data_IF_752001971533
#
_entry.id   IF_752001971533
#
_cell.length_a   1.000
_cell.length_b   1.000
_cell.length_c   1.000
_cell.angle_alpha   90.00
_cell.angle_beta   90.00
_cell.angle_gamma   90.00
#
_symmetry.space_group_name_H-M   'P 1'
#
loop_
_entity.id
_entity.type
_entity.pdbx_description
1 polymer ?
#
# COMPACT_ATOMS: atom_id res chain seq x y z
N UNK A 1 20.29 -14.44 15.46
CA UNK A 1 20.11 -14.54 16.40
C UNK A 1 18.49 -13.89 17.12
N UNK A 2 18.30 -13.02 16.26
CA UNK A 2 16.70 -12.17 16.83
C UNK A 2 15.36 -12.97 16.45
N UNK A 3 15.18 -13.25 14.87
CA UNK A 3 14.14 -13.84 14.67
C UNK A 3 13.57 -15.49 15.34
N UNK A 4 13.88 -15.50 16.49
CA UNK A 4 13.73 -16.75 17.34
C UNK A 4 12.57 -15.62 18.32
N UNK A 5 13.13 -14.90 19.03
CA UNK A 5 12.16 -14.04 19.75
C UNK A 5 11.01 -13.50 19.41
N UNK A 6 11.34 -12.68 17.89
CA UNK A 6 10.67 -12.04 16.92
C UNK A 6 9.50 -12.49 16.51
N UNK A 7 9.53 -13.94 16.15
CA UNK A 7 8.44 -14.87 15.80
C UNK A 7 7.82 -15.71 16.92
N UNK A 8 7.77 -15.54 17.97
CA UNK A 8 7.44 -16.19 19.48
C UNK A 8 5.93 -16.16 19.31
N UNK A 9 5.44 -14.60 19.24
CA UNK A 9 3.43 -14.67 19.18
C UNK A 9 3.26 -14.07 17.97
N UNK A 10 3.82 -14.07 17.12
CA UNK A 10 3.40 -14.17 15.11
C UNK A 10 3.15 -15.53 14.84
N UNK A 11 1.45 -14.88 14.38
CA UNK A 11 0.58 -15.62 13.67
C UNK A 11 1.29 -16.21 12.13
N UNK A 12 1.81 -17.19 12.04
CA UNK A 12 1.64 -17.53 10.35
C UNK A 12 0.85 -16.93 9.65
N UNK A 13 0.92 -16.43 8.08
CA UNK A 13 0.10 -15.44 7.12
C UNK A 13 -0.23 -16.62 6.71
N UNK A 14 -1.72 -16.41 6.44
CA UNK A 14 -3.08 -17.29 5.98
C UNK A 14 -2.99 -17.09 4.52
N UNK A 15 -1.82 -16.53 3.74
CA UNK A 15 -2.53 -16.03 2.56
C UNK A 15 -1.16 -16.46 1.98
N UNK A 16 -1.32 -16.98 0.41
CA UNK A 16 0.17 -17.18 -0.59
C UNK A 16 -0.64 -16.89 -2.21
N UNK A 17 0.22 -16.85 -2.49
CA UNK A 17 0.53 -16.02 -3.92
C UNK A 17 -0.79 -16.97 -4.72
N UNK A 18 -1.80 -16.16 -5.12
CA UNK A 18 -3.54 -16.26 -5.74
C UNK A 18 -4.45 -16.07 -5.53
N UNK A 19 -4.21 -16.07 -3.83
CA UNK A 19 -5.38 -15.88 -3.00
C UNK A 19 -5.75 -14.39 -3.23
N UNK A 20 -7.18 -14.00 -2.58
CA UNK A 20 -7.84 -12.83 -2.79
C UNK A 20 -7.93 -12.36 -1.60
N UNK A 21 -7.77 -11.17 -1.20
CA UNK A 21 -7.42 -10.40 -0.16
C UNK A 21 -7.85 -9.39 0.22
N UNK A 22 -8.56 -8.70 1.17
CA UNK A 22 -9.03 -7.05 1.02
C UNK A 22 -7.86 -6.13 1.50
N UNK A 23 -7.78 -4.74 1.38
CA UNK A 23 -6.82 -3.66 1.46
C UNK A 23 -7.32 -3.21 2.42
N UNK A 24 -6.91 -2.77 3.80
CA UNK A 24 -7.37 -1.67 5.09
C UNK A 24 -6.95 -0.41 4.54
N UNK A 25 -7.93 0.54 4.78
CA UNK A 25 -7.62 2.09 3.89
C UNK A 25 -7.50 2.52 4.77
N UNK A 26 -7.15 2.25 6.21
CA UNK A 26 -6.18 3.23 7.62
C UNK A 26 -5.51 4.21 6.65
N UNK A 27 -4.49 3.75 5.64
CA UNK A 27 -3.02 4.44 5.01
C UNK A 27 -3.87 5.27 4.07
N UNK A 28 -5.00 5.07 3.33
CA UNK A 28 -5.38 4.86 1.87
C UNK A 28 -6.06 6.61 2.13
N UNK A 29 -5.92 7.45 1.06
CA UNK A 29 -6.70 8.93 1.26
C UNK A 29 -7.68 8.48 -0.17
N UNK A 30 -9.62 7.99 0.21
CA UNK A 30 -9.97 8.03 -0.10
C UNK A 30 -11.07 9.40 -0.59
N UNK A 31 -11.44 9.43 -1.96
CA UNK A 31 -12.40 10.63 -1.93
C UNK A 31 -13.99 10.35 -1.53
N UNK A 32 -14.26 10.65 -0.20
CA UNK A 32 -14.86 10.48 0.01
C UNK A 32 -15.26 11.58 0.91
N UNK A 33 -16.51 11.98 1.53
CA UNK A 33 -16.53 13.39 2.36
C UNK A 33 -16.40 12.96 3.99
N UNK A 34 -16.97 11.72 4.46
CA UNK A 34 -16.31 11.64 5.85
C UNK A 34 -15.47 10.56 5.94
N UNK A 35 -14.87 10.13 6.75
CA UNK A 35 -14.02 9.06 7.10
C UNK A 35 -14.12 7.95 7.74
N UNK A 36 -15.60 8.51 8.85
CA UNK A 36 -16.42 7.32 9.68
C UNK A 36 -17.72 6.67 8.53
N UNK A 37 -17.75 7.18 7.35
CA UNK A 37 -18.69 6.45 6.32
C UNK A 37 -18.10 6.09 5.25
N UNK A 38 -16.60 5.88 6.13
CA UNK A 38 -15.75 5.28 4.45
C UNK A 38 -15.66 4.05 4.47
N UNK A 39 -15.75 3.25 3.02
CA UNK A 39 -14.93 1.48 3.48
C UNK A 39 -14.32 1.44 3.83
N UNK A 40 -13.90 0.45 5.12
CA UNK A 40 -12.73 0.10 6.02
C UNK A 40 -11.73 -0.95 5.33
N UNK A 41 -12.49 -1.63 4.30
CA UNK A 41 -11.50 -3.12 3.56
C UNK A 41 -12.17 -2.26 1.88
N UNK A 42 -10.92 -2.07 0.95
CA UNK A 42 -11.44 -2.19 -0.33
C UNK A 42 -11.07 -3.41 -0.53
N UNK A 43 -11.95 -4.01 -1.68
CA UNK A 43 -11.95 -4.63 -2.79
C UNK A 43 -11.12 -5.73 -2.57
N UNK A 44 -12.00 -7.22 -3.10
CA UNK A 44 -10.64 -8.47 -3.44
C UNK A 44 -9.72 -8.13 -4.50
N UNK A 45 -8.09 -7.64 -4.14
CA UNK A 45 -7.21 -7.61 -4.56
C UNK A 45 -6.51 -9.38 -4.55
N UNK A 46 -5.63 -9.65 -5.98
CA UNK A 46 -5.10 -10.81 -6.31
C UNK A 46 -3.15 -10.83 -5.38
N UNK A 47 -2.94 -11.58 -4.82
CA UNK A 47 -1.72 -11.51 -4.34
C UNK A 47 -0.87 -12.07 -5.80
N UNK A 48 0.02 -11.19 -6.37
CA UNK A 48 0.95 -11.52 -7.10
C UNK A 48 2.37 -12.60 -6.81
N UNK A 49 3.02 -11.82 -5.30
CA UNK A 49 3.78 -12.15 -4.83
C UNK A 49 4.10 -11.92 -3.72
N UNK A 50 4.37 -13.09 -2.80
CA UNK A 50 5.40 -12.86 -1.58
C UNK A 50 6.55 -11.66 -1.79
N UNK A 51 6.97 -10.65 -0.99
CA UNK A 51 7.94 -9.71 -0.89
C UNK A 51 8.74 -9.77 -0.01
N UNK A 52 10.16 -10.23 0.23
CA UNK A 52 10.84 -10.38 0.66
C UNK A 52 10.99 -11.55 1.42
N UNK A 53 12.23 -12.43 2.28
CA UNK A 53 12.47 -13.59 2.63
C UNK A 53 12.15 -13.77 3.74
N UNK A 54 11.47 -12.86 4.69
CA UNK A 54 10.33 -12.87 5.98
C UNK A 54 8.82 -13.13 5.79
N UNK A 55 8.57 -13.06 4.06
CA UNK A 55 7.39 -12.25 3.62
C UNK A 55 6.31 -11.77 4.72
N UNK A 56 6.41 -11.06 5.14
CA UNK A 56 5.69 -9.78 6.15
C UNK A 56 5.49 -8.54 4.80
N UNK A 57 5.72 -8.75 3.71
CA UNK A 57 4.73 -8.17 2.50
C UNK A 57 4.50 -8.61 1.32
N UNK A 58 3.41 -8.51 0.66
CA UNK A 58 2.77 -8.68 -0.43
C UNK A 58 2.67 -7.99 -1.38
N UNK A 59 3.27 -8.44 -2.80
CA UNK A 59 2.57 -7.67 -4.20
C UNK A 59 1.38 -7.82 -4.28
N UNK A 60 0.08 -6.81 -4.70
CA UNK A 60 -1.07 -7.33 -5.66
C UNK A 60 -1.28 -6.11 -6.12
N UNK A 61 -2.23 -7.52 -6.86
CA UNK A 61 -2.47 -6.78 -8.21
C UNK A 61 -3.46 -5.57 -8.30
N UNK A 62 -3.08 -4.32 -8.33
CA UNK A 62 -3.63 -3.10 -8.03
C UNK A 62 -4.20 -2.97 -9.48
N UNK A 63 -5.35 -2.24 -9.91
CA UNK A 63 -5.17 -1.49 -10.99
C UNK A 63 -5.33 -0.06 -10.93
N UNK A 64 -4.16 0.31 -12.40
CA UNK A 64 -3.59 1.90 -12.41
C UNK A 64 -4.82 2.82 -11.89
N UNK A 65 -5.69 2.66 -11.80
CA UNK A 65 -6.40 3.74 -10.99
C UNK A 65 -6.47 4.05 -9.73
N UNK A 66 -5.05 2.90 -8.79
CA UNK A 66 -5.46 3.76 -7.76
C UNK A 66 -3.71 4.46 -7.12
N UNK A 67 -3.06 4.28 -8.09
CA UNK A 67 -2.04 5.33 -8.43
C UNK A 67 -0.95 5.47 -6.58
N UNK A 68 -1.29 4.06 -6.11
CA UNK A 68 -0.62 4.08 -4.90
C UNK A 68 0.48 2.44 -4.75
N UNK A 69 1.47 2.53 -4.60
CA UNK A 69 2.54 1.29 -4.10
C UNK A 69 1.64 0.06 -4.00
N UNK A 70 2.27 -0.86 -4.79
CA UNK A 70 1.16 -2.35 -4.90
C UNK A 70 1.84 -3.63 -4.02
N UNK A 71 2.73 -3.14 -2.76
CA UNK A 71 3.28 -3.72 -1.68
C UNK A 71 2.65 -3.28 -0.79
N UNK A 72 2.06 -3.77 -0.18
CA UNK A 72 1.32 -3.89 1.65
C UNK A 72 2.16 -5.01 2.12
N UNK A 73 2.21 -4.28 3.52
CA UNK A 73 2.31 -5.68 5.27
C UNK A 73 0.94 -6.06 5.22
N UNK A 74 1.15 -7.71 5.58
CA UNK A 74 0.28 -8.16 6.36
C UNK A 74 -0.42 -7.66 6.98
N UNK A 75 -0.35 -7.07 8.20
CA UNK A 75 -1.09 -6.23 8.81
C UNK A 75 -2.22 -4.91 8.36
N UNK A 76 -1.95 -4.95 7.06
CA UNK A 76 -2.78 -4.32 6.23
C UNK A 76 -4.31 -5.16 5.48
N UNK A 77 -3.82 -6.39 5.10
CA UNK A 77 -4.39 -7.38 4.75
C UNK A 77 -5.13 -7.93 5.00
N UNK A 78 -6.22 -8.38 4.65
CA UNK A 78 -7.46 -9.27 5.15
C UNK A 78 -7.88 -10.90 4.51
N UNK A 79 -7.68 -11.57 4.84
CA UNK A 79 -8.14 -12.60 3.60
C UNK A 79 -9.95 -12.46 3.37
N UNK A 80 -10.01 -12.82 1.59
CA UNK A 80 -11.26 -12.73 1.30
C UNK A 80 -12.57 -13.99 1.72
N UNK A 81 -13.26 -13.97 1.78
CA UNK A 81 -13.91 -15.32 1.97
C UNK A 81 -15.07 -14.63 1.01
N UNK A 82 -14.85 -15.51 -0.24
CA UNK A 82 -16.00 -15.90 -1.14
C UNK A 82 -16.72 -16.40 -0.62
N UNK A 83 -18.40 -16.21 -1.25
CA UNK A 83 -19.34 -17.34 -0.97
C UNK A 83 -19.12 -17.84 -2.58
N UNK A 84 -19.46 -19.21 -2.41
CA UNK A 84 -19.70 -19.93 -3.68
C UNK A 84 -20.47 -19.76 -4.65
N UNK A 85 -19.99 -19.87 -6.22
CA UNK A 85 -20.43 -18.76 -7.38
C UNK A 85 -20.17 -17.18 -7.17
N UNK A 86 -19.95 -16.81 -6.45
CA UNK A 86 -20.17 -14.93 -6.56
C UNK A 86 -18.40 -14.54 -7.00
N UNK A 87 -18.45 -13.84 -8.41
CA UNK A 87 -16.77 -13.12 -8.99
C UNK A 87 -16.76 -12.25 -7.78
N UNK A 88 -15.36 -12.23 -7.81
CA UNK A 88 -14.39 -11.18 -6.59
C UNK A 88 -15.36 -9.81 -7.93
N UNK A 89 -15.83 -8.76 -7.34
CA UNK A 89 -16.09 -7.45 -7.80
C UNK A 89 -15.59 -6.21 -6.81
N UNK A 90 -14.67 -5.75 -8.00
CA UNK A 90 -14.13 -4.99 -7.11
C UNK A 90 -14.95 -3.72 -7.87
N UNK A 91 -15.44 -3.05 -6.58
CA UNK A 91 -15.97 -1.43 -7.12
C UNK A 91 -14.78 -0.39 -7.08
N UNK A 92 -14.45 0.08 -8.56
CA UNK A 92 -13.41 1.08 -7.97
C UNK A 92 -13.62 2.33 -7.40
N UNK A 93 -12.81 2.67 -5.79
CA UNK A 93 -13.26 3.45 -5.39
C UNK A 93 -12.54 5.12 -5.87
N UNK A 94 -13.54 6.23 -6.02
CA UNK A 94 -12.17 7.09 -6.05
C UNK A 94 -11.03 7.59 -5.04
N UNK A 95 -10.37 7.60 -5.15
CA UNK A 95 -8.91 7.87 -4.39
C UNK A 95 -8.68 8.92 -4.92
N UNK A 96 -7.98 9.87 -3.76
CA UNK A 96 -7.01 10.98 -4.11
C UNK A 96 -6.18 10.63 -5.18
N UNK A 97 -6.37 11.36 -5.93
CA UNK A 97 -4.59 11.66 -6.83
C UNK A 97 -3.93 12.38 -5.86
N UNK A 98 -2.55 12.02 -5.32
CA UNK A 98 -1.85 12.89 -4.97
C UNK A 98 -1.24 13.80 -5.91
N UNK A 99 -1.76 14.60 -6.38
CA UNK A 99 -0.82 15.68 -7.08
C UNK A 99 0.57 15.87 -6.08
N UNK A 100 1.45 15.43 -6.90
CA UNK A 100 3.26 15.47 -6.25
C UNK A 100 3.61 16.63 -7.33
N UNK A 101 4.14 17.94 -6.55
CA UNK A 101 4.56 18.57 -7.14
C UNK A 101 6.28 17.78 -7.72
N UNK A 102 6.26 17.45 -8.56
CA UNK A 102 7.38 16.81 -9.02
C UNK A 102 8.11 18.07 -10.14
N UNK A 103 9.17 18.94 -9.33
CA UNK A 103 9.60 19.73 -9.81
C UNK A 103 11.00 18.84 -10.60
N UNK A 104 11.04 19.14 -12.26
CA UNK A 104 12.29 18.79 -12.94
C UNK A 104 13.33 19.72 -12.86
N UNK A 105 14.47 19.15 -11.71
CA UNK A 105 15.48 20.20 -11.87
C UNK A 105 16.23 20.22 -13.27
N UNK A 106 16.97 21.69 -13.86
CA UNK A 106 17.55 21.51 -14.80
C UNK A 106 19.02 21.67 -14.46
N UNK A 107 19.32 22.32 -13.60
CA UNK A 107 20.64 22.44 -12.70
C UNK A 107 20.29 22.94 -11.20
N UNK A 108 21.56 22.73 -10.07
CA UNK A 108 21.46 23.20 -9.17
C UNK A 108 22.43 24.45 -8.81
N UNK A 109 22.52 25.99 -9.06
CA UNK A 109 22.68 26.76 -8.79
C UNK A 109 23.74 27.25 -7.22
N UNK A 110 22.94 27.09 -6.19
CA UNK A 110 23.22 27.55 -5.09
C UNK A 110 22.85 26.73 -4.17
N UNK A 111 23.28 26.18 -3.07
CA UNK A 111 23.02 25.74 -1.55
C UNK A 111 23.13 26.59 -0.24
N UNK A 112 22.74 26.84 0.37
CA UNK A 112 22.78 27.33 1.36
C UNK A 112 22.18 26.45 3.19
N UNK A 113 22.74 26.24 4.37
CA UNK A 113 22.32 26.08 5.17
C UNK A 113 23.03 24.91 5.78
N UNK A 114 23.10 24.23 7.25
CA UNK A 114 23.36 22.58 7.49
C UNK A 114 22.70 21.53 6.53
N UNK A 115 23.48 20.65 6.52
CA UNK A 115 23.52 19.48 5.50
C UNK A 115 21.62 18.73 5.88
N UNK A 116 21.37 18.45 7.23
CA UNK A 116 20.07 18.10 7.22
C UNK A 116 19.19 19.12 6.73
N UNK A 117 19.12 20.46 6.74
CA UNK A 117 17.93 21.43 6.51
C UNK A 117 18.33 22.74 5.36
N UNK A 118 19.31 21.64 4.64
CA UNK A 118 20.13 22.65 3.24
C UNK A 118 18.98 22.92 1.82
N UNK A 119 18.96 24.14 1.77
CA UNK A 119 17.82 24.86 0.26
C UNK A 119 19.12 24.92 -0.45
N UNK A 120 18.22 24.85 -1.83
CA UNK A 120 18.77 24.49 -2.65
C UNK A 120 17.58 25.67 -4.00
N UNK A 121 18.85 26.40 -4.51
CA UNK A 121 18.14 27.43 -5.70
C UNK A 121 18.36 26.20 -7.34
N UNK A 122 17.44 26.80 -7.69
CA UNK A 122 17.08 25.41 -9.11
C UNK A 122 16.65 26.41 -10.22
N UNK A 123 17.38 25.97 -11.16
CA UNK A 123 17.07 26.57 -12.44
C UNK A 123 16.11 25.41 -13.19
#
# INVERSE_FOLDING_TARGET
MYKKYYNKSRTPVPFGVSNWVLLNTANIKIKRPSKKLSNKWLGPFQVLKMVGLAGLAFRLKLSVSYQIHNVFLTNLLRAFKKKPGEKPKNKKPKIEKKEKDCFKVKALLKYKGLLRKRKYLIK
#
